data_IF_252623633471
#
_entry.id   IF_252623633471
#
_cell.length_a   1.000
_cell.length_b   1.000
_cell.length_c   1.000
_cell.angle_alpha   90.00
_cell.angle_beta   90.00
_cell.angle_gamma   90.00
#
_symmetry.space_group_name_H-M   'P 1'
#
loop_
_entity.id
_entity.type
_entity.pdbx_description
1 polymer ?
#
# COMPACT_ATOMS: atom_id res chain seq x y z
N UNK A 1 64.43 -21.28 2.19
CA UNK A 1 63.12 -20.07 1.94
C UNK A 1 62.00 -20.58 2.78
N UNK A 2 61.25 -19.49 2.99
CA UNK A 2 59.28 -19.61 3.60
C UNK A 2 59.36 -18.38 4.26
N UNK A 3 58.50 -16.91 3.59
CA UNK A 3 58.45 -15.93 4.61
C UNK A 3 56.78 -16.35 4.05
N UNK A 4 56.21 -16.27 5.73
CA UNK A 4 54.75 -16.05 6.02
C UNK A 4 54.60 -15.02 5.67
N UNK A 5 53.69 -14.64 4.43
CA UNK A 5 52.74 -13.22 4.49
C UNK A 5 51.41 -13.26 5.23
N UNK A 6 51.36 -13.05 6.30
CA UNK A 6 50.19 -12.92 7.50
C UNK A 6 49.25 -11.32 5.98
N UNK A 7 48.25 -12.20 5.41
CA UNK A 7 47.60 -11.27 4.59
C UNK A 7 46.30 -10.04 5.86
N UNK A 8 46.78 -9.15 6.02
CA UNK A 8 45.51 -8.47 6.64
C UNK A 8 44.77 -8.23 6.04
N UNK A 9 43.53 -8.64 5.65
CA UNK A 9 42.47 -8.06 5.01
C UNK A 9 41.88 -6.88 6.05
N UNK A 10 41.96 -5.59 5.46
CA UNK A 10 41.43 -4.50 5.85
C UNK A 10 40.21 -4.22 5.19
N UNK A 11 39.26 -4.23 6.02
CA UNK A 11 37.19 -3.84 5.73
C UNK A 11 37.06 -2.97 5.92
N UNK A 12 37.33 -2.31 4.84
CA UNK A 12 36.85 -1.25 4.81
C UNK A 12 35.20 -0.97 5.31
N UNK A 13 35.15 -0.81 6.42
CA UNK A 13 33.59 -0.03 6.68
C UNK A 13 33.27 0.84 5.78
N UNK A 14 32.79 1.27 3.94
CA UNK A 14 32.93 2.73 4.10
C UNK A 14 30.98 2.92 4.77
N UNK A 15 31.44 3.61 5.87
CA UNK A 15 29.91 4.31 5.91
C UNK A 15 29.45 4.97 5.17
N UNK A 16 28.47 4.63 3.98
CA UNK A 16 27.43 5.42 3.14
C UNK A 16 26.62 5.41 4.48
N UNK A 17 26.96 6.46 4.76
CA UNK A 17 25.65 7.91 4.42
C UNK A 17 24.48 7.52 4.33
N UNK A 18 23.26 6.71 4.53
CA UNK A 18 21.99 6.45 4.10
C UNK A 18 21.28 8.00 4.07
N UNK A 19 21.74 8.85 3.38
CA UNK A 19 20.80 9.92 3.93
C UNK A 19 19.15 9.33 3.85
N UNK A 20 18.73 9.16 4.84
CA UNK A 20 17.74 9.01 5.16
C UNK A 20 16.74 10.72 5.29
N UNK A 21 16.83 11.07 3.82
CA UNK A 21 15.92 12.21 4.09
C UNK A 21 14.98 11.53 4.48
N UNK A 22 14.48 12.06 5.74
CA UNK A 22 13.06 11.77 5.97
C UNK A 22 12.05 12.59 4.92
N UNK A 23 11.90 11.79 3.57
CA UNK A 23 10.58 12.62 2.96
C UNK A 23 9.89 12.53 3.87
N UNK A 24 9.04 13.39 4.06
CA UNK A 24 7.85 13.71 5.10
C UNK A 24 6.90 12.71 3.84
N UNK A 25 5.78 11.72 4.65
CA UNK A 25 5.14 11.19 4.20
C UNK A 25 4.21 11.46 3.78
N UNK A 26 3.57 11.40 2.71
CA UNK A 26 2.57 12.19 1.72
C UNK A 26 0.94 11.42 2.17
N UNK A 27 0.24 12.78 2.69
CA UNK A 27 -1.01 11.81 2.84
C UNK A 27 -2.22 12.41 1.96
N UNK A 28 -2.76 11.10 1.52
CA UNK A 28 -4.04 11.25 1.03
C UNK A 28 -5.21 11.18 1.78
N UNK A 29 -5.91 11.80 1.75
CA UNK A 29 -7.23 11.76 2.36
C UNK A 29 -8.27 11.69 1.76
N UNK A 30 -9.25 10.95 1.52
CA UNK A 30 -10.63 10.81 1.29
C UNK A 30 -11.69 10.51 2.09
N UNK A 31 -12.05 11.85 2.16
CA UNK A 31 -13.47 11.72 3.54
C UNK A 31 -14.90 11.81 2.29
N UNK A 32 -14.68 12.03 1.31
CA UNK A 32 -16.32 11.61 0.50
C UNK A 32 -15.58 10.73 -1.06
N UNK A 33 -16.53 9.76 -1.79
CA UNK A 33 -16.16 9.44 -2.81
C UNK A 33 -15.53 10.57 -3.98
N UNK A 34 -16.40 11.78 -3.99
CA UNK A 34 -16.05 12.86 -4.89
C UNK A 34 -14.02 12.62 -4.85
N UNK A 35 -14.04 12.53 -3.82
CA UNK A 35 -12.17 13.56 -3.75
C UNK A 35 -11.42 12.03 -3.97
N UNK A 36 -11.99 10.92 -4.25
CA UNK A 36 -11.06 10.00 -4.99
C UNK A 36 -10.44 10.28 -6.68
N UNK A 37 -11.42 11.08 -7.49
CA UNK A 37 -10.52 11.61 -8.63
C UNK A 37 -10.01 11.98 -8.56
N UNK A 38 -9.57 13.17 -7.34
CA UNK A 38 -8.74 14.44 -7.32
C UNK A 38 -6.86 13.79 -7.36
N UNK A 39 -6.93 12.10 -6.59
CA UNK A 39 -5.66 11.33 -6.51
C UNK A 39 -5.74 10.55 -7.46
N UNK A 40 -6.89 9.89 -8.25
CA UNK A 40 -6.30 8.63 -9.20
C UNK A 40 -7.36 8.98 -10.34
N UNK A 41 -6.80 8.32 -11.34
CA UNK A 41 -7.51 8.22 -12.91
C UNK A 41 -7.58 6.99 -13.34
N UNK A 42 -9.02 6.75 -14.19
CA UNK A 42 -9.09 5.84 -15.03
C UNK A 42 -8.24 5.80 -16.28
N UNK A 43 -7.75 5.23 -16.70
CA UNK A 43 -6.85 4.75 -17.81
C UNK A 43 -7.51 3.35 -18.75
N UNK A 44 -8.65 3.14 -19.25
CA UNK A 44 -9.02 1.92 -19.21
C UNK A 44 -9.69 1.32 -17.89
N UNK A 45 -9.02 -0.04 -17.99
CA UNK A 45 -9.38 -1.15 -16.98
C UNK A 45 -8.29 -0.58 -15.56
N UNK A 46 -7.60 0.48 -15.72
CA UNK A 46 -6.29 0.34 -14.84
C UNK A 46 -6.74 1.90 -14.12
N UNK A 47 -7.19 1.92 -12.92
CA UNK A 47 -6.88 3.09 -12.19
C UNK A 47 -5.78 3.47 -11.23
N UNK A 48 -4.87 4.39 -11.59
CA UNK A 48 -3.36 4.99 -11.24
C UNK A 48 -3.64 6.19 -10.63
N UNK A 49 -2.09 6.37 -9.39
CA UNK A 49 -2.27 7.66 -8.38
C UNK A 49 -1.96 8.45 -10.19
N UNK A 50 -2.69 9.74 -9.96
CA UNK A 50 -2.57 11.05 -10.67
C UNK A 50 -1.29 11.45 -10.14
N UNK A 51 -0.53 11.97 -10.99
CA UNK A 51 0.99 12.57 -10.54
C UNK A 51 1.47 11.50 -10.11
N UNK A 52 2.07 9.85 -10.25
CA UNK A 52 2.60 9.18 -9.81
C UNK A 52 3.95 9.36 -9.47
N UNK A 53 4.50 10.76 -10.21
CA UNK A 53 5.84 10.85 -9.56
C UNK A 53 6.24 11.97 -8.61
N UNK A 54 5.17 12.22 -7.89
CA UNK A 54 4.95 13.11 -6.78
C UNK A 54 4.93 12.04 -5.80
N UNK A 55 4.53 10.89 -5.57
CA UNK A 55 4.61 10.20 -5.15
C UNK A 55 5.66 8.89 -4.84
N UNK A 56 6.68 8.79 -5.86
CA UNK A 56 7.69 8.35 -5.68
C UNK A 56 8.72 8.23 -4.90
N UNK A 57 9.60 7.16 -4.34
CA UNK A 57 10.49 7.58 -3.26
C UNK A 57 10.36 8.19 -2.10
N UNK A 58 8.94 8.16 -1.74
CA UNK A 58 8.54 8.22 -0.15
C UNK A 58 7.48 7.61 0.27
N UNK A 59 7.41 7.38 2.03
CA UNK A 59 6.13 6.95 1.83
C UNK A 59 4.91 7.65 2.08
N UNK A 60 3.57 7.15 1.59
CA UNK A 60 2.28 7.32 0.94
C UNK A 60 1.70 6.65 2.02
N UNK A 61 0.22 7.59 2.60
CA UNK A 61 -0.45 6.92 3.76
C UNK A 61 -1.83 7.40 2.91
N UNK A 62 -2.93 6.49 2.78
CA UNK A 62 -3.79 6.94 2.36
C UNK A 62 -4.92 6.60 3.17
N UNK A 63 -5.65 7.65 3.50
CA UNK A 63 -7.14 8.02 4.55
C UNK A 63 -8.35 7.33 4.33
N UNK A 64 -9.07 6.43 3.93
CA UNK A 64 -10.38 6.48 3.83
C UNK A 64 -11.36 6.53 4.49
N UNK A 65 -12.00 7.86 3.97
CA UNK A 65 -13.64 7.92 4.61
C UNK A 65 -14.74 7.40 3.81
N UNK A 66 -13.76 6.89 2.61
CA UNK A 66 -15.03 6.50 1.91
C UNK A 66 -14.57 4.57 2.09
N UNK A 67 -15.98 3.41 1.54
CA UNK A 67 -15.72 2.50 2.09
C UNK A 67 -15.26 1.43 0.96
N UNK A 68 -15.40 1.58 -0.08
CA UNK A 68 -14.96 1.54 -1.13
C UNK A 68 -13.54 1.79 -1.87
N UNK A 69 -12.36 1.28 -2.77
CA UNK A 69 -11.37 1.84 -3.54
C UNK A 69 -11.43 0.45 -4.00
N UNK A 70 -11.23 0.86 -5.57
CA UNK A 70 -11.87 2.09 -6.64
C UNK A 70 -13.05 2.37 -6.42
N UNK A 71 -13.81 3.11 -5.80
CA UNK A 71 -15.41 3.61 -5.60
C UNK A 71 -15.96 1.82 -6.04
N UNK A 72 -17.29 2.46 -5.59
CA UNK A 72 -18.17 1.53 -5.32
C UNK A 72 -19.23 1.22 -6.83
N UNK A 73 -19.06 2.50 -7.59
CA UNK A 73 -19.99 2.97 -8.51
C UNK A 73 -19.36 1.89 -9.70
N UNK A 74 -18.24 1.45 -10.25
CA UNK A 74 -17.19 0.38 -10.64
C UNK A 74 -18.28 -0.99 -10.65
N UNK A 75 -17.95 -2.05 -11.53
CA UNK A 75 -18.19 -3.13 -11.81
C UNK A 75 -16.75 -3.66 -11.48
N UNK A 76 -16.20 -3.87 -10.33
CA UNK A 76 -15.24 -3.48 -9.47
C UNK A 76 -14.53 -4.83 -9.48
N UNK A 77 -14.61 -6.48 -10.11
CA UNK A 77 -14.49 -6.92 -10.78
C UNK A 77 -13.08 -7.11 -11.29
N UNK A 78 -13.57 -6.03 -12.44
CA UNK A 78 -12.75 -5.66 -13.83
C UNK A 78 -11.74 -4.61 -13.63
N UNK A 79 -11.75 -4.04 -13.25
CA UNK A 79 -10.67 -2.60 -12.70
C UNK A 79 -9.12 -3.11 -11.99
N UNK A 80 -8.34 -2.85 -11.79
CA UNK A 80 -7.05 -2.89 -11.36
C UNK A 80 -6.35 -1.75 -10.68
N UNK A 81 -6.71 -1.96 -9.62
CA UNK A 81 -5.65 -0.61 -8.67
C UNK A 81 -4.38 -0.72 -8.17
N UNK A 82 -3.53 0.32 -8.70
CA UNK A 82 -1.81 0.34 -9.07
C UNK A 82 -1.59 1.77 -8.31
N UNK A 83 -0.70 0.97 -7.47
CA UNK A 83 -0.12 2.58 -6.95
C UNK A 83 1.63 1.90 -6.98
N UNK A 84 2.32 2.63 -7.21
CA UNK A 84 4.08 2.65 -7.41
C UNK A 84 4.66 3.59 -6.68
N UNK A 85 4.95 3.29 -5.53
CA UNK A 85 6.09 4.51 -4.37
C UNK A 85 7.32 4.11 -4.62
N UNK A 86 7.52 2.98 -5.29
CA UNK A 86 9.20 2.80 -4.78
C UNK A 86 9.63 1.17 -3.67
N UNK A 87 10.54 0.69 -4.31
CA UNK A 87 10.64 -0.30 -3.64
C UNK A 87 11.15 0.08 -1.55
N UNK A 88 11.51 0.93 -1.40
CA UNK A 88 12.35 1.52 -0.40
C UNK A 88 11.13 2.20 0.60
N UNK A 89 9.97 2.45 0.65
CA UNK A 89 9.04 3.37 1.16
C UNK A 89 7.79 2.33 1.53
N UNK A 90 7.45 3.19 2.51
CA UNK A 90 5.89 2.50 3.00
C UNK A 90 4.43 2.86 2.18
N UNK A 91 3.80 1.79 1.74
CA UNK A 91 2.42 2.27 1.70
C UNK A 91 1.44 2.03 3.06
N UNK A 92 0.63 2.75 3.29
CA UNK A 92 -0.06 2.71 4.07
C UNK A 92 -1.46 2.94 3.34
N UNK A 93 -2.76 2.26 4.30
CA UNK A 93 -4.14 2.30 3.63
C UNK A 93 -5.01 2.61 5.65
N UNK A 94 -5.63 3.46 5.66
CA UNK A 94 -6.60 2.99 7.28
C UNK A 94 -7.74 3.63 6.96
N UNK A 95 -8.87 2.57 7.42
CA UNK A 95 -10.06 3.35 7.57
C UNK A 95 -10.22 4.27 8.59
N UNK A 96 -11.07 5.34 8.51
CA UNK A 96 -11.11 6.30 9.75
C UNK A 96 -12.50 6.09 10.44
N UNK A 97 -13.14 4.93 9.78
CA UNK A 97 -14.56 4.21 10.33
C UNK A 97 -13.65 2.91 11.32
N UNK A 98 -13.78 2.75 12.59
CA UNK A 98 -13.06 1.84 13.34
C UNK A 98 -14.42 0.93 13.83
N UNK A 99 -15.51 0.91 13.47
CA UNK A 99 -16.32 -0.16 13.22
C UNK A 99 -16.63 -0.85 12.56
N UNK A 100 -16.72 -0.81 11.18
CA UNK A 100 -16.78 -1.98 9.63
C UNK A 100 -15.36 -1.57 9.14
N UNK A 101 -14.31 -2.50 8.63
CA UNK A 101 -13.53 -2.06 7.98
C UNK A 101 -13.72 -1.78 5.91
N UNK A 102 -12.94 -0.69 5.40
CA UNK A 102 -13.17 -0.17 4.34
C UNK A 102 -12.49 -1.65 2.84
N UNK A 103 -13.00 -1.79 2.01
CA UNK A 103 -12.68 -2.18 1.20
C UNK A 103 -11.26 -1.59 -0.13
N UNK A 104 -10.72 -2.24 -0.41
CA UNK A 104 -9.44 -2.16 -1.35
C UNK A 104 -9.19 -3.38 -2.72
N UNK A 105 -10.01 -3.22 -3.72
CA UNK A 105 -10.23 -4.30 -4.94
C UNK A 105 -8.73 -4.17 -5.35
N UNK A 106 -8.70 -5.47 -5.97
CA UNK A 106 -7.82 -5.51 -7.26
C UNK A 106 -6.14 -4.80 -7.22
N UNK A 107 -5.65 -4.48 -5.80
CA UNK A 107 -4.12 -3.67 -5.31
C UNK A 107 -2.89 -4.54 -5.96
N UNK A 108 -2.68 -3.80 -6.96
CA UNK A 108 -1.16 -3.58 -7.75
C UNK A 108 -0.40 -2.53 -7.03
N UNK A 109 0.07 -3.06 -5.95
CA UNK A 109 1.18 -2.37 -4.98
C UNK A 109 2.80 -2.50 -5.42
N UNK A 110 3.60 -1.22 -5.37
CA UNK A 110 5.05 -1.76 -5.40
C UNK A 110 5.57 -0.75 -4.24
N UNK A 111 6.11 -1.59 -2.70
CA UNK A 111 6.29 -0.79 -2.35
C UNK A 111 7.41 -1.68 -1.44
N UNK A 112 8.22 -0.90 -0.22
CA UNK A 112 8.82 -1.67 0.46
C UNK A 112 8.12 -2.58 1.57
N UNK A 113 7.03 -1.91 1.91
CA UNK A 113 5.66 -2.29 2.89
C UNK A 113 4.62 -1.94 2.80
N UNK A 114 3.57 -2.49 2.34
CA UNK A 114 2.07 -2.27 2.42
C UNK A 114 1.63 -2.68 3.85
N UNK A 115 0.81 -1.32 4.32
CA UNK A 115 -0.13 -1.94 5.78
C UNK A 115 -0.93 -1.12 5.47
N UNK A 116 -2.10 -1.91 6.17
CA UNK A 116 -3.34 -1.61 6.12
C UNK A 116 -4.02 -1.98 7.73
N UNK A 117 -4.93 -0.95 7.97
CA UNK A 117 -5.62 -1.21 9.14
C UNK A 117 -7.13 -0.77 8.76
N UNK A 118 -7.80 -1.60 9.27
CA UNK A 118 -9.25 -1.39 9.21
C UNK A 118 -9.99 -1.93 7.56
N UNK A 119 -8.88 -2.02 6.99
CA UNK A 119 -9.09 -2.85 5.16
C UNK A 119 -8.79 -4.21 5.15
N UNK A 120 -10.06 -4.58 4.38
CA UNK A 120 -9.69 -5.86 3.90
C UNK A 120 -9.76 -5.72 2.23
N UNK A 121 -8.68 -6.58 1.30
CA UNK A 121 -7.99 -6.64 0.59
C UNK A 121 -9.12 -7.85 0.04
N UNK A 122 -9.63 -7.28 -1.43
CA UNK A 122 -10.38 -7.94 -2.19
C UNK A 122 -9.32 -8.16 -3.64
N UNK A 123 -9.99 -9.55 -3.98
CA UNK A 123 -9.10 -9.42 -5.74
C UNK A 123 -9.82 -10.47 -6.29
N UNK A 124 -10.78 -9.89 -7.27
CA UNK A 124 -11.41 -10.92 -8.27
C UNK A 124 -10.83 -10.87 -9.53
N UNK A 125 -9.89 -9.74 -9.69
CA UNK A 125 -8.85 -10.07 -10.61
C UNK A 125 -7.40 -10.28 -10.40
N UNK A 126 -6.46 -10.95 -11.08
CA UNK A 126 -4.82 -10.87 -10.59
C UNK A 126 -4.33 -9.51 -10.06
N UNK A 127 -4.08 -9.72 -8.70
CA UNK A 127 -3.48 -8.93 -7.85
C UNK A 127 -2.00 -8.92 -7.15
N UNK A 128 -1.33 -7.98 -7.32
CA UNK A 128 0.55 -8.50 -6.64
C UNK A 128 0.80 -7.33 -5.66
N UNK A 129 1.02 -7.83 -4.61
CA UNK A 129 1.78 -7.06 -3.59
C UNK A 129 3.34 -7.01 -4.03
N UNK A 130 4.16 -6.23 -4.25
CA UNK A 130 5.47 -6.75 -4.64
C UNK A 130 5.68 -5.62 -3.34
N UNK A 131 6.20 -6.29 -2.22
CA UNK A 131 6.94 -6.14 -0.79
C UNK A 131 5.86 -6.30 0.16
N UNK A 132 6.52 -6.09 1.72
CA UNK A 132 5.93 -7.23 2.82
C UNK A 132 4.27 -6.22 2.96
N UNK A 133 3.99 -7.37 3.75
CA UNK A 133 1.97 -7.15 3.77
C UNK A 133 1.81 -7.32 5.18
N UNK A 134 1.36 -5.86 5.80
CA UNK A 134 0.97 -6.03 6.74
C UNK A 134 -0.63 -5.64 7.61
N UNK A 135 -1.15 -6.41 7.97
CA UNK A 135 -2.69 -5.97 8.20
C UNK A 135 -2.88 -5.49 9.56
N UNK A 136 -3.58 -4.94 10.23
CA UNK A 136 -4.03 -4.88 11.49
C UNK A 136 -5.38 -4.70 11.21
N UNK A 137 -6.34 -4.75 12.70
CA UNK A 137 -7.53 -4.40 13.12
C UNK A 137 -7.46 -3.46 14.12
N UNK A 138 -8.57 -2.02 14.22
CA UNK A 138 -8.43 -1.03 15.50
C UNK A 138 -9.50 -1.97 16.34
N UNK A 139 -10.56 -2.95 15.79
CA UNK A 139 -11.77 -3.21 16.52
C UNK A 139 -11.52 -4.55 17.19
N UNK A 140 -12.20 -4.83 17.88
CA UNK A 140 -12.24 -5.97 19.06
C UNK A 140 -12.79 -7.34 18.53
N UNK A 141 -13.07 -7.49 17.49
CA UNK A 141 -13.64 -8.54 16.27
C UNK A 141 -13.01 -8.59 15.45
N UNK A 142 -11.83 -9.82 15.17
CA UNK A 142 -11.41 -9.83 13.89
C UNK A 142 -12.05 -9.46 13.02
N UNK A 143 -11.39 -9.67 11.42
CA UNK A 143 -12.11 -9.48 10.00
C UNK A 143 -12.71 -10.77 10.28
N UNK A 144 -13.76 -11.35 10.21
CA UNK A 144 -14.56 -12.51 9.94
C UNK A 144 -15.00 -12.79 8.76
N UNK A 145 -14.59 -13.83 8.30
CA UNK A 145 -15.95 -14.31 7.32
C UNK A 145 -16.90 -13.59 7.00
N UNK A 146 -16.91 -13.15 5.18
CA UNK A 146 -18.72 -13.12 5.00
C UNK A 146 -19.76 -13.92 5.65
N UNK A 147 -20.43 -13.54 5.91
CA UNK A 147 -21.42 -14.19 7.06
C UNK A 147 -22.06 -14.87 5.37
N UNK A 148 -22.08 -16.40 5.80
CA UNK A 148 -22.99 -17.44 5.52
C UNK A 148 -24.44 -16.80 5.78
N UNK A 149 -25.60 -16.24 4.71
CA UNK A 149 -26.81 -16.26 5.12
C UNK A 149 -27.02 -17.01 4.88
N UNK A 150 -27.81 -17.71 5.91
CA UNK A 150 -28.76 -19.01 6.14
C UNK A 150 -29.87 -18.58 5.71
N UNK A 151 -30.20 -18.66 4.59
CA UNK A 151 -31.80 -18.77 4.46
C UNK A 151 -32.83 -19.74 4.88
N UNK A 152 -33.44 -18.86 5.58
CA UNK A 152 -34.54 -19.57 6.55
C UNK A 152 -35.71 -20.01 5.58
#
# INVERSE_FOLDING_TARGET
MKKNASSKILLSLGVATLLYSSAFAEEINLTQSSDVGNYFEENGKDINLKNPNKYKGQDLSIKMGVWDLPNDDYDSADYRFNIDIGKDNTLSFTHNNKENPAYVTNLNATAKEVKTTDIVLQAFAPSVINGNLTMTSSGGEAITEDEKKVQV
#
